data_IF_828544486023
#
_entry.id   IF_828544486023
#
_cell.length_a   1.000
_cell.length_b   1.000
_cell.length_c   1.000
_cell.angle_alpha   90.00
_cell.angle_beta   90.00
_cell.angle_gamma   90.00
#
_symmetry.space_group_name_H-M   'P 1'
#
loop_
_entity.id
_entity.type
_entity.pdbx_description
1 polymer ?
#
# COMPACT_ATOMS: atom_id res chain seq x y z
N UNK A 1 5.67 -0.83 29.64
CA UNK A 1 6.19 -0.36 28.48
C UNK A 1 4.85 -1.38 27.97
N UNK A 2 3.80 -1.00 26.98
CA UNK A 2 2.86 -1.65 26.57
C UNK A 2 3.72 -2.43 24.79
N UNK A 3 3.54 -4.17 24.89
CA UNK A 3 3.80 -4.78 23.60
C UNK A 3 3.71 -3.80 22.04
N UNK A 4 4.80 -3.85 21.45
CA UNK A 4 5.00 -3.11 20.33
C UNK A 4 4.95 -4.56 19.11
N UNK A 5 4.26 -5.33 19.39
CA UNK A 5 4.16 -6.43 18.36
C UNK A 5 3.01 -6.94 17.95
N UNK A 6 1.77 -6.08 17.45
CA UNK A 6 0.86 -7.12 16.57
C UNK A 6 0.97 -6.16 15.01
N UNK A 7 1.66 -6.66 14.26
CA UNK A 7 1.64 -6.14 12.57
C UNK A 7 0.13 -5.72 12.42
N UNK A 8 -0.32 -4.92 12.44
CA UNK A 8 -2.07 -4.76 11.92
C UNK A 8 -2.26 -5.05 10.39
N UNK A 9 -2.22 -6.20 10.15
CA UNK A 9 -2.80 -6.51 8.89
C UNK A 9 -3.69 -5.32 8.49
N UNK A 10 -4.44 -5.18 6.91
CA UNK A 10 -4.91 -4.11 6.85
C UNK A 10 -6.36 -5.16 7.03
N UNK A 11 -7.59 -4.50 7.49
CA UNK A 11 -8.89 -4.86 7.59
C UNK A 11 -9.46 -4.81 6.11
N UNK A 12 -9.57 -5.87 5.27
CA UNK A 12 -10.13 -5.88 4.35
C UNK A 12 -11.72 -5.44 4.42
N UNK A 13 -12.58 -6.12 5.19
CA UNK A 13 -13.61 -5.63 5.18
C UNK A 13 -14.55 -4.67 5.84
N UNK A 14 -13.63 -4.04 6.09
CA UNK A 14 -13.71 -1.97 6.54
C UNK A 14 -12.86 -1.44 5.39
N UNK A 15 -12.16 -1.95 4.29
CA UNK A 15 -12.29 -1.30 3.51
C UNK A 15 -12.98 -1.57 2.61
N UNK A 16 -13.22 -2.29 2.20
CA UNK A 16 -14.83 -2.89 1.27
C UNK A 16 -15.79 -2.30 1.46
N UNK A 17 -16.21 -2.08 3.01
CA UNK A 17 -17.52 -1.14 3.36
C UNK A 17 -17.29 -0.04 2.86
N UNK A 18 -15.99 1.00 3.01
CA UNK A 18 -15.27 2.00 2.74
C UNK A 18 -15.63 2.83 1.31
N UNK A 19 -15.47 1.63 0.58
CA UNK A 19 -15.25 1.56 -0.86
C UNK A 19 -16.86 1.62 -1.26
N UNK A 20 -17.41 0.46 -0.79
CA UNK A 20 -18.82 1.15 -1.17
C UNK A 20 -19.57 2.57 -0.79
N UNK A 21 -19.15 2.98 0.28
CA UNK A 21 -19.87 4.47 0.75
C UNK A 21 -19.53 5.21 -0.51
N UNK A 22 -18.06 5.09 -0.72
CA UNK A 22 -17.42 6.07 -1.93
C UNK A 22 -18.52 6.06 -2.60
N UNK A 23 -18.62 4.48 -3.75
CA UNK A 23 -19.57 4.57 -5.13
C UNK A 23 -20.69 4.88 -4.88
N UNK A 24 -21.73 4.48 -3.50
CA UNK A 24 -22.75 4.98 -3.45
C UNK A 24 -22.90 6.55 -3.13
N UNK A 25 -21.39 7.01 -2.71
CA UNK A 25 -21.42 8.74 -2.21
C UNK A 25 -21.41 9.48 -3.70
N UNK A 26 -20.51 8.88 -4.77
CA UNK A 26 -20.58 9.53 -6.13
C UNK A 26 -21.62 8.82 -7.00
N UNK A 27 -22.88 8.68 -6.65
CA UNK A 27 -24.07 8.38 -7.63
C UNK A 27 -23.55 6.98 -8.37
N UNK A 28 -22.56 6.10 -7.66
CA UNK A 28 -22.97 4.79 -8.39
C UNK A 28 -23.32 3.63 -7.95
N UNK A 29 -23.65 2.62 -8.54
CA UNK A 29 -24.78 1.31 -8.28
C UNK A 29 -23.51 0.71 -7.77
N UNK A 30 -23.15 0.10 -6.56
CA UNK A 30 -22.71 -0.83 -5.86
C UNK A 30 -22.63 -2.50 -6.67
N UNK A 31 -24.57 -2.72 -6.87
CA UNK A 31 -24.82 -3.93 -6.88
C UNK A 31 -24.91 -3.80 -8.52
N UNK A 32 -24.86 -3.12 -9.43
CA UNK A 32 -24.31 -3.57 -11.10
C UNK A 32 -22.90 -4.51 -11.30
N UNK A 33 -23.39 -5.21 -12.02
CA UNK A 33 -22.87 -6.43 -12.42
C UNK A 33 -21.16 -5.85 -12.49
N UNK A 34 -20.61 -4.75 -13.01
CA UNK A 34 -19.03 -4.36 -13.07
C UNK A 34 -18.71 -3.95 -12.07
N UNK A 35 -19.75 -3.43 -11.02
CA UNK A 35 -18.96 -2.98 -9.44
C UNK A 35 -19.02 -3.56 -8.80
N UNK A 36 -19.81 -5.35 -8.77
CA UNK A 36 -20.44 -6.30 -7.46
C UNK A 36 -19.21 -6.55 -6.59
N UNK A 37 -18.01 -6.87 -7.55
CA UNK A 37 -16.05 -7.17 -7.17
C UNK A 37 -15.52 -5.90 -6.80
N UNK A 38 -15.84 -4.75 -7.07
CA UNK A 38 -14.92 -3.77 -7.24
C UNK A 38 -14.30 -3.27 -5.41
N UNK A 39 -15.28 -3.29 -4.83
CA UNK A 39 -14.99 -3.11 -3.17
C UNK A 39 -13.93 -4.36 -3.00
N UNK A 40 -13.92 -5.50 -2.89
CA UNK A 40 -12.88 -6.33 -2.99
C UNK A 40 -12.11 -6.34 -3.31
N UNK A 41 -11.83 -5.84 -4.93
CA UNK A 41 -10.64 -6.17 -5.54
C UNK A 41 -9.39 -4.66 -4.65
N UNK A 42 -10.56 -3.71 -4.93
CA UNK A 42 -9.69 -1.85 -4.10
C UNK A 42 -9.06 -2.55 -2.80
N UNK A 43 -9.90 -3.40 -1.64
CA UNK A 43 -9.36 -3.97 -0.43
C UNK A 43 -7.95 -4.49 -0.62
N UNK A 44 -7.87 -5.41 -1.49
CA UNK A 44 -7.11 -6.49 -1.75
C UNK A 44 -5.93 -5.64 -2.00
N UNK A 45 -6.22 -4.27 -3.35
CA UNK A 45 -5.27 -3.29 -3.89
C UNK A 45 -4.34 -2.68 -2.85
N UNK A 46 -5.15 -2.52 -1.56
CA UNK A 46 -4.99 -1.01 -0.36
C UNK A 46 -3.98 -2.35 0.17
N UNK A 47 -3.91 -3.68 0.77
CA UNK A 47 -3.64 -4.19 1.29
C UNK A 47 -2.02 -4.60 0.91
N UNK A 48 -2.26 -4.42 -0.87
CA UNK A 48 -0.71 -4.79 -1.13
C UNK A 48 0.56 -3.37 -1.37
N UNK A 49 -0.23 -2.57 -1.39
CA UNK A 49 0.48 -1.22 -1.72
C UNK A 49 0.83 -0.46 -0.70
N UNK A 50 -0.27 -0.46 0.57
CA UNK A 50 0.07 -0.30 2.13
C UNK A 50 1.01 -1.15 2.87
N UNK A 51 1.38 -2.75 1.92
CA UNK A 51 1.73 -4.02 2.86
C UNK A 51 3.05 -3.47 3.61
N UNK A 52 3.71 -2.51 3.10
CA UNK A 52 5.27 -2.19 3.34
C UNK A 52 4.97 -1.33 5.01
N UNK A 53 4.26 -1.25 4.99
CA UNK A 53 3.68 0.32 6.43
C UNK A 53 4.35 -0.11 7.68
N UNK A 54 3.99 -1.76 7.75
CA UNK A 54 3.37 -2.62 8.81
C UNK A 54 4.97 -3.52 8.80
N UNK A 55 5.95 -3.22 7.87
CA UNK A 55 7.10 -4.28 7.69
C UNK A 55 8.37 -3.58 7.86
N UNK A 56 9.00 -4.79 8.35
CA UNK A 56 10.78 -4.47 8.57
C UNK A 56 11.56 -4.37 7.60
N UNK A 57 12.13 -3.73 6.77
CA UNK A 57 12.77 -3.61 6.18
C UNK A 57 14.07 -4.03 6.25
N UNK A 58 14.81 -4.44 7.32
CA UNK A 58 15.41 -5.59 7.19
C UNK A 58 15.67 -6.85 7.06
N UNK A 59 14.53 -7.40 7.09
CA UNK A 59 14.16 -8.65 6.44
C UNK A 59 14.30 -8.77 4.63
N UNK A 60 14.28 -7.67 4.32
CA UNK A 60 14.78 -7.47 2.80
C UNK A 60 16.07 -7.22 2.08
N UNK A 61 17.28 -7.38 3.26
CA UNK A 61 18.50 -6.85 3.16
C UNK A 61 19.09 -8.25 3.30
N UNK A 62 19.86 -8.32 1.96
CA UNK A 62 20.96 -9.00 2.71
C UNK A 62 22.47 -8.85 2.15
N UNK A 63 23.24 -8.68 2.40
CA UNK A 63 24.61 -8.36 2.96
C UNK A 63 24.97 -9.13 2.37
N UNK A 64 26.10 -8.76 1.11
CA UNK A 64 26.91 -10.18 -0.06
C UNK A 64 28.54 -8.57 0.42
N UNK A 65 29.43 -9.83 0.72
CA UNK A 65 31.04 -9.02 1.40
C UNK A 65 31.23 -9.04 -0.59
N UNK A 66 31.90 -8.14 -0.26
CA UNK A 66 32.69 -7.84 -2.01
C UNK A 66 33.69 -7.60 -1.47
N UNK A 67 35.17 -7.26 -2.31
CA UNK A 67 36.13 -7.15 -2.54
C UNK A 67 35.86 -5.67 -2.32
N UNK A 68 37.22 -5.01 -1.55
CA UNK A 68 36.87 -3.56 -1.17
C UNK A 68 36.92 -2.62 -2.70
N UNK A 69 35.88 -2.07 -3.20
CA UNK A 69 35.38 -0.89 -3.79
C UNK A 69 35.78 0.32 -3.39
N UNK A 70 36.80 1.52 -3.78
CA UNK A 70 37.35 2.42 -3.53
C UNK A 70 36.64 3.76 -4.36
N UNK A 71 35.44 3.62 -5.10
CA UNK A 71 35.09 4.06 -5.95
C UNK A 71 32.97 4.21 -5.78
N UNK A 72 32.54 5.09 -6.63
CA UNK A 72 31.25 5.44 -6.42
C UNK A 72 30.44 4.70 -7.07
N UNK A 73 29.15 4.00 -6.65
CA UNK A 73 28.37 2.90 -7.53
C UNK A 73 27.12 3.98 -7.07
N UNK A 74 26.50 3.74 -8.47
CA UNK A 74 25.19 4.39 -9.01
C UNK A 74 23.79 3.36 -9.82
N UNK A 75 23.15 3.55 -8.99
CA UNK A 75 22.10 2.67 -9.34
C UNK A 75 20.78 4.42 -9.79
N UNK A 76 20.84 3.86 -11.15
CA UNK A 76 19.53 4.90 -11.66
C UNK A 76 18.79 4.17 -12.26
N UNK A 77 17.22 4.49 -12.28
CA UNK A 77 16.20 4.26 -13.34
C UNK A 77 15.38 3.48 -12.67
N UNK A 78 15.23 3.50 -10.81
CA UNK A 78 14.44 3.06 -10.34
C UNK A 78 13.06 2.91 -10.40
N UNK A 79 12.10 2.05 -10.86
CA UNK A 79 10.81 2.82 -11.00
C UNK A 79 10.10 3.17 -9.58
N UNK A 80 9.64 3.80 -9.15
CA UNK A 80 8.72 3.90 -8.01
C UNK A 80 7.74 4.40 -8.26
N UNK A 81 6.53 3.59 -7.25
CA UNK A 81 5.02 4.07 -7.54
C UNK A 81 5.02 4.42 -5.58
N UNK A 82 3.88 5.49 -5.56
CA UNK A 82 3.71 5.87 -4.50
C UNK A 82 2.39 6.50 -3.84
N UNK A 83 1.78 6.69 -2.82
CA UNK A 83 0.52 7.31 -2.70
C UNK A 83 0.86 8.36 -1.68
N UNK A 84 0.49 9.43 -2.17
CA UNK A 84 0.50 10.64 -1.32
C UNK A 84 -0.57 10.82 0.19
N UNK A 85 0.04 11.20 0.73
CA UNK A 85 -0.49 10.94 2.27
C UNK A 85 -1.73 12.20 2.06
N UNK A 86 -0.91 13.45 2.16
CA UNK A 86 -1.55 14.58 1.79
C UNK A 86 -2.43 14.85 0.15
N UNK A 87 -3.43 15.16 0.17
CA UNK A 87 -4.50 15.50 -1.02
C UNK A 87 -4.19 17.25 -1.25
N UNK A 88 -3.35 16.83 -2.54
CA UNK A 88 -3.56 18.48 -3.10
C UNK A 88 -5.15 18.35 -3.80
N UNK A 89 -5.48 19.26 -3.05
CA UNK A 89 -6.87 20.23 -3.47
C UNK A 89 -6.80 21.07 -2.27
N UNK A 90 -6.02 21.93 -2.23
CA UNK A 90 -6.58 23.93 -2.30
C UNK A 90 -6.29 24.28 -3.03
N UNK A 91 -7.80 24.71 -3.01
CA UNK A 91 -7.91 26.05 -4.18
C UNK A 91 -7.45 25.74 -5.60
#
# INVERSE_FOLDING_TARGET
MPDKNKKKKADLKKIERGVKLILEGVGEDPARAGLKATPQRVAHMFSEILGGINEDPSTHLRTIQDEKHDEMVLIKNIPLYSMCEQRANSA
#
